data_IF_950829693194
#
_entry.id   IF_950829693194
#
_cell.length_a   1.000
_cell.length_b   1.000
_cell.length_c   1.000
_cell.angle_alpha   90.00
_cell.angle_beta   90.00
_cell.angle_gamma   90.00
#
_symmetry.space_group_name_H-M   'P 1'
#
loop_
_entity.id
_entity.type
_entity.pdbx_description
1 polymer ?
#
# COMPACT_ATOMS: atom_id res chain seq x y z
N UNK A 1 9.10 -11.21 -15.20
CA UNK A 1 8.54 -10.10 -14.50
C UNK A 1 7.68 -9.19 -15.43
N UNK A 2 8.15 -9.22 -16.95
CA UNK A 2 7.70 -8.35 -17.89
C UNK A 2 6.16 -9.49 -17.99
N UNK A 3 6.34 -10.58 -18.21
CA UNK A 3 4.60 -10.93 -18.34
C UNK A 3 4.00 -11.44 -17.00
N UNK A 4 4.83 -11.29 -16.11
CA UNK A 4 3.31 -11.25 -15.05
C UNK A 4 3.07 -10.01 -14.42
N UNK A 5 3.56 -9.05 -14.71
CA UNK A 5 3.35 -7.79 -14.34
C UNK A 5 2.87 -6.57 -15.44
N UNK A 6 3.53 -6.51 -16.56
CA UNK A 6 3.29 -5.58 -17.50
C UNK A 6 2.56 -6.11 -18.49
N UNK A 7 2.33 -7.25 -18.73
CA UNK A 7 1.33 -8.08 -19.79
C UNK A 7 0.13 -8.33 -19.05
N UNK A 8 0.21 -9.05 -18.07
CA UNK A 8 -0.67 -9.75 -17.33
C UNK A 8 -1.32 -8.64 -16.42
N UNK A 9 -0.83 -7.98 -16.02
CA UNK A 9 -0.79 -6.57 -14.90
C UNK A 9 -1.43 -7.77 -13.61
N UNK A 10 -1.17 -8.31 -13.02
CA UNK A 10 -1.37 -9.34 -11.94
C UNK A 10 -0.37 -8.45 -10.74
N UNK A 11 -0.81 -8.52 -9.73
CA UNK A 11 -0.01 -7.83 -8.51
C UNK A 11 -0.65 -8.77 -6.99
N UNK A 12 0.59 -9.02 -6.56
CA UNK A 12 0.14 -9.80 -5.03
C UNK A 12 -1.11 -9.97 -4.72
N UNK A 13 -1.74 -10.86 -4.27
CA UNK A 13 -3.17 -11.29 -3.87
C UNK A 13 -3.47 -10.66 -2.85
N UNK A 14 -4.47 -9.85 -2.38
CA UNK A 14 -5.59 -9.28 -1.20
C UNK A 14 -5.98 -10.90 -0.47
N UNK A 15 -5.77 -10.75 0.69
CA UNK A 15 -6.41 -11.51 1.44
C UNK A 15 -7.93 -11.25 2.14
N UNK A 16 -9.23 -11.89 2.12
CA UNK A 16 -9.98 -11.02 3.06
C UNK A 16 -9.93 -10.68 3.68
N UNK A 17 -9.39 -11.13 5.38
CA UNK A 17 -9.19 -10.79 6.25
C UNK A 17 -8.29 -9.69 6.12
N UNK A 18 -7.74 -9.01 5.25
CA UNK A 18 -7.20 -7.53 5.26
C UNK A 18 -7.55 -6.24 4.94
N UNK A 19 -9.09 -6.68 4.46
CA UNK A 19 -9.79 -6.00 4.35
C UNK A 19 -11.03 -5.34 5.76
N UNK A 20 -10.86 -6.48 6.68
CA UNK A 20 -11.75 -6.22 7.97
C UNK A 20 -10.60 -6.01 8.76
N UNK A 21 -9.60 -6.17 8.79
CA UNK A 21 -8.45 -5.46 9.92
C UNK A 21 -8.09 -4.16 9.42
N UNK A 22 -8.72 -3.72 10.25
CA UNK A 22 -8.33 -1.71 10.46
C UNK A 22 -6.63 -1.60 9.99
N UNK A 23 -6.01 -2.31 10.53
CA UNK A 23 -4.15 -1.92 10.63
C UNK A 23 -3.89 -2.62 8.88
N UNK A 24 -4.13 -3.96 8.85
CA UNK A 24 -4.55 -4.54 7.18
C UNK A 24 -4.87 -3.68 6.35
N UNK A 25 -5.82 -2.93 6.36
CA UNK A 25 -6.94 -2.09 5.47
C UNK A 25 -5.75 -1.26 5.19
N UNK A 26 -5.54 -0.39 5.95
CA UNK A 26 -4.79 0.90 5.29
C UNK A 26 -3.26 0.91 4.59
N UNK A 27 -2.52 -0.27 5.02
CA UNK A 27 -1.32 -1.27 4.83
C UNK A 27 -1.45 -1.32 3.00
N UNK A 28 -2.78 -2.16 3.03
CA UNK A 28 -3.17 -2.51 1.37
C UNK A 28 -3.68 -1.46 1.19
N UNK A 29 -4.03 -0.16 1.23
CA UNK A 29 -4.52 0.59 0.33
C UNK A 29 -2.98 1.65 0.02
N UNK A 30 -1.98 1.96 0.83
CA UNK A 30 -0.52 2.23 0.71
C UNK A 30 -0.09 1.13 -0.76
N UNK A 31 -0.40 -0.39 0.07
CA UNK A 31 0.30 -1.22 -1.20
C UNK A 31 -0.30 -0.78 -2.71
N UNK A 32 -1.44 -0.72 -3.07
CA UNK A 32 -1.94 -0.43 -4.28
C UNK A 32 -1.74 1.23 -4.94
N UNK A 33 -1.67 1.79 -3.87
CA UNK A 33 -0.95 3.27 -4.48
C UNK A 33 0.53 3.14 -5.25
N UNK A 34 1.15 2.02 -4.69
CA UNK A 34 2.64 1.96 -4.61
C UNK A 34 2.40 0.98 -6.11
N UNK A 35 1.30 0.45 -6.07
CA UNK A 35 1.78 -0.64 -7.32
C UNK A 35 0.43 -0.46 -8.65
N UNK A 36 0.10 0.99 -9.10
CA UNK A 36 -0.24 1.28 -9.43
C UNK A 36 0.38 1.13 -11.28
N UNK A 37 -0.32 0.97 -11.88
CA UNK A 37 -0.06 0.89 -13.45
C UNK A 37 1.53 1.97 -14.29
N UNK A 38 0.78 3.26 -13.85
CA UNK A 38 1.29 4.56 -14.06
C UNK A 38 2.18 4.68 -13.01
N UNK A 39 3.68 4.77 -13.49
CA UNK A 39 4.45 5.22 -12.43
C UNK A 39 4.50 6.72 -12.01
N UNK A 40 4.46 7.40 -12.48
CA UNK A 40 3.57 9.02 -12.09
C UNK A 40 2.80 8.91 -10.92
N UNK A 41 1.90 8.18 -10.95
CA UNK A 41 0.95 7.76 -10.11
C UNK A 41 1.33 7.23 -8.35
N UNK A 42 2.23 6.81 -8.43
CA UNK A 42 3.32 5.95 -7.39
C UNK A 42 3.51 6.34 -6.40
N UNK A 43 3.27 6.26 -5.25
CA UNK A 43 4.22 6.97 -4.04
C UNK A 43 5.93 7.08 -3.98
N UNK A 44 6.11 8.07 -3.67
CA UNK A 44 7.30 8.45 -3.46
C UNK A 44 7.92 7.86 -2.04
N UNK A 45 9.03 7.37 -1.32
CA UNK A 45 9.48 6.89 -0.40
C UNK A 45 9.11 7.67 0.86
N UNK A 46 9.18 9.24 0.77
CA UNK A 46 8.50 10.14 1.51
C UNK A 46 7.40 9.97 1.36
N UNK A 47 6.13 9.90 0.67
CA UNK A 47 4.87 9.84 0.85
C UNK A 47 4.50 8.80 1.14
N UNK A 48 5.29 7.30 1.12
CA UNK A 48 4.92 6.29 2.16
C UNK A 48 5.14 6.28 3.21
N UNK A 49 6.37 7.00 3.46
CA UNK A 49 6.31 7.36 5.23
C UNK A 49 5.26 7.87 5.93
N UNK A 50 4.77 9.33 5.19
CA UNK A 50 3.86 9.81 5.43
C UNK A 50 2.53 9.44 5.48
N UNK A 51 2.38 8.65 4.68
CA UNK A 51 0.84 7.81 4.56
C UNK A 51 0.88 6.55 6.03
N UNK A 52 2.06 5.76 6.13
CA UNK A 52 2.48 4.79 7.28
C UNK A 52 2.18 6.06 9.15
N UNK A 53 2.69 7.12 8.97
CA UNK A 53 2.79 7.96 9.79
C UNK A 53 1.53 8.38 10.02
N UNK A 54 0.44 8.78 9.28
CA UNK A 54 -0.91 9.17 9.10
C UNK A 54 -2.25 7.68 9.66
N UNK A 55 -1.58 6.72 8.95
CA UNK A 55 -2.19 5.44 9.49
C UNK A 55 -2.13 4.94 10.46
N UNK A 56 -0.83 5.37 11.09
CA UNK A 56 -0.70 4.44 12.53
C UNK A 56 -1.28 5.74 13.27
N UNK A 57 -1.29 6.93 13.42
CA UNK A 57 -2.02 8.33 13.92
C UNK A 57 -3.50 7.68 13.87
N UNK A 58 -4.17 7.24 12.97
CA UNK A 58 -5.64 6.94 13.03
C UNK A 58 -5.55 5.93 13.78
N UNK A 59 -4.83 4.50 14.19
CA UNK A 59 -4.84 3.81 15.23
C UNK A 59 -4.40 4.46 16.40
N UNK A 60 -4.29 5.90 16.93
CA UNK A 60 -3.80 5.97 18.26
C UNK A 60 -1.98 5.75 18.53
N UNK A 61 -1.45 5.54 17.54
CA UNK A 61 -0.11 5.11 17.15
C UNK A 61 0.99 5.90 16.50
N UNK A 62 2.18 5.51 17.29
CA UNK A 62 3.16 6.72 16.74
C UNK A 62 4.38 5.56 16.33
N UNK A 63 4.60 6.04 15.05
CA UNK A 63 5.72 5.05 14.38
C UNK A 63 6.82 5.66 14.81
N UNK A 64 7.81 4.72 15.77
CA UNK A 64 9.20 5.59 16.30
C UNK A 64 9.99 5.74 14.67
N UNK A 65 11.19 6.44 14.67
CA UNK A 65 11.66 6.73 13.28
C UNK A 65 13.30 5.68 13.74
#
# INVERSE_FOLDING_TARGET
MKLCVCIQKRRPTVQEHWIDDKVMRGVLQIMQECWTESPVCRLTAMNVRKAVDRHAASLGWKVRS
#
